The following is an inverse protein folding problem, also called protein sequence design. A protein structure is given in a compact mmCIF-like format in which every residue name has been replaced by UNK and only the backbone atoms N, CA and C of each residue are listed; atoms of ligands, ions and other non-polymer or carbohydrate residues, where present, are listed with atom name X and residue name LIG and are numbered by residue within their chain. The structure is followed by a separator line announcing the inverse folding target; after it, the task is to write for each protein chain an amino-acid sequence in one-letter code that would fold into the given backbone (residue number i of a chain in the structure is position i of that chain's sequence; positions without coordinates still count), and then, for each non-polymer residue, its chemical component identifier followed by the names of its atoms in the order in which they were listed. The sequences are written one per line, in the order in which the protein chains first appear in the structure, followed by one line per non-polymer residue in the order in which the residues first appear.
data_IF_416978482451
#
_entry.id   IF_416978482451
#
_cell.length_a   1.000
_cell.length_b   1.000
_cell.length_c   1.000
_cell.angle_alpha   90.00
_cell.angle_beta   90.00
_cell.angle_gamma   90.00
#
_symmetry.space_group_name_H-M   'P 1'
#
loop_
_entity.id
_entity.type
_entity.pdbx_description
1 polymer ?
#
# COMPACT_ATOMS: atom_id res chain seq x y z
N UNK A 1 9.15 -16.13 -25.83
CA UNK A 1 9.99 -14.78 -25.06
C UNK A 1 8.66 -14.74 -24.18
N UNK A 2 8.64 -14.97 -23.24
CA UNK A 2 7.58 -14.47 -22.16
C UNK A 2 7.51 -12.80 -22.10
N UNK A 3 5.75 -12.56 -22.29
CA UNK A 3 5.29 -11.35 -22.44
C UNK A 3 5.47 -10.98 -20.73
N UNK A 4 6.43 -10.02 -20.30
CA UNK A 4 6.55 -9.52 -18.71
C UNK A 4 5.02 -8.79 -18.79
N UNK A 5 4.11 -8.57 -17.92
CA UNK A 5 3.28 -7.84 -17.70
C UNK A 5 3.80 -6.31 -16.90
N UNK A 6 3.47 -5.13 -17.31
CA UNK A 6 3.82 -4.30 -16.67
C UNK A 6 2.65 -3.22 -16.16
N UNK A 7 1.72 -4.49 -15.99
CA UNK A 7 0.68 -3.72 -15.00
C UNK A 7 0.35 -4.92 -13.76
N UNK A 8 0.16 -4.57 -12.91
CA UNK A 8 -0.91 -5.72 -11.61
C UNK A 8 -2.37 -4.72 -10.77
N UNK A 9 -2.73 -5.86 -10.81
CA UNK A 9 -4.63 -5.41 -10.60
C UNK A 9 -3.78 -5.56 -9.20
N UNK A 10 -4.52 -4.87 -8.57
CA UNK A 10 -5.12 -4.21 -6.76
C UNK A 10 -6.05 -4.61 -6.64
N UNK A 11 -6.71 -5.37 -5.34
CA UNK A 11 -8.03 -5.74 -5.23
C UNK A 11 -7.88 -5.34 -3.81
N UNK A 12 -8.54 -3.97 -3.28
CA UNK A 12 -9.04 -3.34 -1.98
C UNK A 12 -10.06 -3.58 -1.34
N UNK A 13 -9.95 -3.87 -0.39
CA UNK A 13 -11.72 -4.35 0.44
C UNK A 13 -12.20 -3.37 0.17
N UNK A 14 -13.23 -3.64 -0.47
CA UNK A 14 -14.36 -2.26 -0.50
C UNK A 14 -15.00 -1.22 -0.19
N UNK A 15 -14.75 -1.91 1.09
CA UNK A 15 -14.71 -0.91 2.64
C UNK A 15 -13.84 0.89 2.50
N UNK A 16 -13.55 0.66 1.61
CA UNK A 16 -12.25 1.41 1.60
C UNK A 16 -12.30 2.02 -0.38
N UNK A 17 -13.30 3.01 -0.39
CA UNK A 17 -13.49 3.30 -1.96
C UNK A 17 -12.18 4.23 -2.83
N UNK A 18 -11.44 4.83 -1.53
CA UNK A 18 -10.86 6.15 -1.83
C UNK A 18 -9.65 5.79 -2.54
N UNK A 19 -9.32 4.28 -1.87
CA UNK A 19 -7.79 4.04 -2.34
C UNK A 19 -7.69 3.46 -3.96
N UNK A 20 -8.89 3.36 -4.76
CA UNK A 20 -9.21 3.05 -6.30
C UNK A 20 -8.27 4.60 -6.98
N UNK A 21 -8.53 5.30 -6.46
CA UNK A 21 -7.35 7.04 -7.16
C UNK A 21 -6.80 7.52 -5.79
N UNK A 22 -5.85 8.45 -6.19
CA UNK A 22 -4.57 9.30 -5.43
C UNK A 22 -3.75 7.93 -4.92
N UNK A 23 -3.81 7.12 -5.49
CA UNK A 23 -2.11 6.32 -4.75
C UNK A 23 -0.68 6.98 -5.17
N UNK A 24 -0.44 7.27 -3.82
CA UNK A 24 1.00 8.20 -3.87
C UNK A 24 2.34 7.48 -3.86
N UNK A 25 1.90 6.20 -2.79
CA UNK A 25 3.46 5.50 -2.79
C UNK A 25 2.93 4.19 -3.66
N UNK A 26 3.86 3.00 -3.72
CA UNK A 26 3.99 1.37 -3.59
C UNK A 26 5.82 1.38 -3.18
N UNK A 27 5.44 0.24 -2.43
CA UNK A 27 6.96 -0.10 -1.85
C UNK A 27 7.04 -1.82 -1.30
N UNK A 28 7.47 -2.73 -2.18
CA UNK A 28 7.28 -3.88 -1.94
C UNK A 28 8.38 -4.72 -0.70
N UNK A 29 7.99 -5.50 0.05
CA UNK A 29 8.65 -5.77 0.41
C UNK A 29 7.97 -7.36 1.15
N UNK A 30 9.18 -8.09 0.57
CA UNK A 30 8.57 -9.73 0.07
C UNK A 30 7.94 -10.08 -1.02
N UNK A 31 6.76 -10.59 -0.40
CA UNK A 31 5.60 -11.15 -1.24
C UNK A 31 4.50 -9.99 -0.68
N UNK A 32 4.60 -8.35 -0.30
CA UNK A 32 3.69 -8.01 0.04
C UNK A 32 3.83 -6.72 -0.83
N UNK A 33 2.65 -6.40 -1.37
CA UNK A 33 3.14 -4.61 -1.80
C UNK A 33 2.15 -3.86 -0.65
N UNK A 34 2.99 -2.51 -0.18
CA UNK A 34 2.66 -1.42 0.72
C UNK A 34 2.33 -0.24 -0.16
N UNK A 35 1.17 0.21 -0.04
CA UNK A 35 0.60 1.73 -0.62
C UNK A 35 0.20 2.73 -0.03
N UNK A 36 -0.11 3.70 -0.21
CA UNK A 36 -0.71 5.12 0.58
C UNK A 36 -1.25 5.49 -0.01
N UNK A 37 -2.24 6.49 -0.05
CA UNK A 37 -2.77 7.39 -0.51
C UNK A 37 -3.06 8.54 0.02
N UNK A 38 -2.60 9.53 -0.77
CA UNK A 38 -2.93 11.44 -0.80
C UNK A 38 -3.71 11.68 -0.05
N UNK A 39 -5.04 11.11 0.48
CA UNK A 39 -6.63 11.42 0.85
C UNK A 39 -6.55 10.66 2.04
N UNK A 40 -5.70 9.73 2.53
CA UNK A 40 -5.92 9.54 3.69
C UNK A 40 -4.69 9.59 4.56
N UNK A 41 -5.03 9.36 6.53
CA UNK A 41 -4.33 8.21 7.11
C UNK A 41 -3.84 7.18 7.04
N UNK A 42 -3.90 6.36 6.01
CA UNK A 42 -3.97 5.05 6.77
C UNK A 42 -2.37 4.59 5.32
N UNK A 43 -1.73 3.23 5.97
CA UNK A 43 -1.06 2.48 5.51
C UNK A 43 -1.63 1.16 5.32
N UNK A 44 -1.23 1.21 3.52
CA UNK A 44 -2.05 -0.56 3.36
C UNK A 44 -1.36 -1.29 2.81
N UNK A 45 -1.87 -2.45 3.10
CA UNK A 45 -0.86 -3.82 2.51
C UNK A 45 -2.08 -4.60 1.55
N UNK A 46 -1.28 -5.19 0.62
CA UNK A 46 -2.05 -6.14 -0.01
C UNK A 46 -0.58 -7.45 -0.53
N UNK A 47 -1.12 -8.55 -0.92
CA UNK A 47 -0.38 -9.77 -0.61
C UNK A 47 0.01 -9.86 -2.55
N UNK A 48 0.80 -10.27 -2.99
CA UNK A 48 1.49 -10.13 -4.31
C UNK A 48 0.75 -12.15 -4.14
N UNK A 49 0.09 -12.41 -5.09
CA UNK A 49 -0.12 -13.41 -5.55
C UNK A 49 0.67 -14.20 -6.53
N UNK A 50 0.75 -15.46 -6.62
CA UNK A 50 1.82 -16.00 -7.47
C UNK A 50 0.97 -16.00 -9.11
N UNK A 51 1.55 -15.68 -10.62
CA UNK A 51 1.08 -16.31 -11.33
C UNK A 51 1.81 -16.44 -12.38
N UNK A 52 1.27 -17.47 -13.16
CA UNK A 52 1.81 -18.37 -14.27
C UNK A 52 2.40 -17.09 -15.06
N UNK A 53 3.59 -17.55 -15.85
CA UNK A 53 4.19 -16.56 -16.92
C UNK A 53 3.63 -16.33 -17.87
N UNK A 54 2.98 -14.91 -18.17
CA UNK A 54 2.22 -14.11 -19.06
C UNK A 54 0.56 -13.87 -18.68
N UNK A 55 0.81 -14.05 -17.45
CA UNK A 55 -0.65 -13.75 -16.38
C UNK A 55 -0.42 -12.16 -15.68
N UNK A 56 -1.18 -11.63 -15.46
CA UNK A 56 -1.19 -10.44 -14.51
C UNK A 56 -1.10 -10.54 -13.20
N UNK A 57 0.05 -9.88 -13.05
CA UNK A 57 0.33 -10.18 -11.20
C UNK A 57 -1.07 -9.69 -10.46
N UNK A 58 -1.44 -10.49 -9.34
CA UNK A 58 -2.78 -9.72 -8.81
C UNK A 58 -2.01 -9.72 -7.29
N UNK A 59 -2.54 -8.22 -6.67
CA UNK A 59 -2.44 -8.00 -5.05
C UNK A 59 -3.70 -8.19 -4.81
N UNK A 60 -4.04 -8.63 -3.36
CA UNK A 60 -5.49 -8.46 -2.88
C UNK A 60 -5.33 -9.03 -1.42
N UNK A 61 -5.66 -9.69 -0.51
CA UNK A 61 -5.97 -9.96 1.17
C UNK A 61 -5.28 -8.62 1.78
N UNK A 62 -6.24 -7.10 1.22
CA UNK A 62 -6.10 -6.27 1.35
C UNK A 62 -6.13 -6.24 2.98
N UNK A 63 -5.19 -5.35 3.59
CA UNK A 63 -4.98 -5.20 5.19
C UNK A 63 -4.71 -3.60 5.38
N UNK A 64 -5.54 -2.63 6.23
CA UNK A 64 -5.22 -1.26 6.44
C UNK A 64 -5.10 -1.17 7.85
N UNK A 65 -3.97 -0.19 7.91
CA UNK A 65 -3.33 0.25 9.03
C UNK A 65 -2.78 1.51 9.44
N UNK A 66 -3.76 2.03 10.24
CA UNK A 66 -4.40 3.25 10.84
C UNK A 66 -3.24 3.96 11.43
N UNK A 67 -2.58 5.15 10.89
CA UNK A 67 -0.81 5.79 11.33
C UNK A 67 -1.11 6.59 13.04
N UNK A 68 -2.59 6.84 12.91
CA UNK A 68 -2.70 7.19 14.23
C UNK A 68 -2.76 6.31 15.59
N UNK A 69 -2.80 4.89 14.91
CA UNK A 69 -2.31 3.88 16.37
C UNK A 69 -1.23 3.56 16.47
N UNK A 70 -0.18 4.04 15.88
CA UNK A 70 1.14 3.90 15.67
C UNK A 70 2.28 5.16 16.04
N UNK A 71 1.65 6.35 15.39
CA UNK A 71 2.26 7.55 15.59
C UNK A 71 1.41 8.99 16.45
N UNK A 72 2.12 9.16 17.17
CA UNK A 72 1.64 10.53 17.80
C UNK A 72 1.58 11.70 16.94
N UNK A 73 0.74 12.16 15.72
CA UNK A 73 0.55 12.75 14.66
C UNK A 73 -0.03 14.01 15.53
N UNK A 74 0.82 15.42 15.13
CA UNK A 74 -0.28 16.75 15.76
C UNK A 74 -1.20 16.90 14.37
N UNK A 75 -2.48 16.08 14.14
CA UNK A 75 -3.32 16.32 13.74
C UNK A 75 -4.53 16.52 14.25
N UNK A 76 -4.91 17.47 13.96
CA UNK A 76 -6.74 17.46 14.77
C UNK A 76 -7.70 16.00 13.93
N UNK A 77 -8.46 15.15 14.51
CA UNK A 77 -8.90 14.11 14.32
C UNK A 77 -10.09 14.27 13.20
N UNK A 78 -10.70 15.17 13.18
CA UNK A 78 -11.23 15.66 12.00
C UNK A 78 -11.13 16.35 10.60
N UNK A 79 -11.29 14.78 9.84
CA UNK A 79 -11.21 15.36 8.54
C UNK A 79 -9.75 15.68 8.16
N UNK A 80 -8.70 14.35 8.93
CA UNK A 80 -7.47 14.35 8.42
C UNK A 80 -7.21 13.66 7.25
N UNK A 81 -5.81 14.17 6.84
CA UNK A 81 -5.24 13.57 5.83
C UNK A 81 -3.81 13.97 5.76
N UNK A 82 -2.93 13.45 5.14
CA UNK A 82 -1.27 13.14 5.12
C UNK A 82 -0.96 12.70 3.92
N UNK A 83 -0.33 13.92 3.32
CA UNK A 83 0.48 13.71 1.93
C UNK A 83 1.38 12.35 2.30
N UNK A 84 1.47 11.28 1.99
CA UNK A 84 2.14 9.99 2.10
C UNK A 84 2.97 10.03 0.45
N UNK A 85 4.46 10.61 0.46
CA UNK A 85 4.90 10.43 -0.70
C UNK A 85 6.27 9.92 -0.71
N UNK A 86 6.71 8.85 0.26
CA UNK A 86 7.61 8.33 0.56
C UNK A 86 7.49 6.85 1.52
N UNK A 87 8.01 5.65 1.37
CA UNK A 87 7.77 4.72 2.06
C UNK A 87 9.20 3.83 1.21
N UNK A 88 10.09 2.98 2.96
CA UNK A 88 11.18 2.72 3.08
C UNK A 88 11.46 1.65 3.87
N UNK A 89 11.55 0.55 3.13
CA UNK A 89 11.89 -0.39 3.95
C UNK A 89 13.62 -0.54 4.70
N UNK A 90 13.60 -0.56 6.12
CA UNK A 90 15.04 -1.07 6.60
C UNK A 90 14.94 -2.50 7.39
N UNK A 91 15.73 -3.60 6.31
CA UNK A 91 16.15 -4.70 5.95
C UNK A 91 16.73 -5.68 7.76
N UNK A 92 17.64 -4.22 8.25
CA UNK A 92 18.33 -5.01 9.14
C UNK A 92 17.73 -4.86 10.34
N UNK A 93 17.22 -3.71 10.85
CA UNK A 93 16.19 -3.26 11.99
C UNK A 93 14.56 -3.31 11.70
N UNK A 94 14.18 -3.90 10.49
CA UNK A 94 12.50 -4.09 10.42
C UNK A 94 11.68 -3.05 10.43
N UNK A 95 12.40 -2.05 10.23
CA UNK A 95 12.14 -0.63 10.73
C UNK A 95 11.30 -0.18 9.27
N UNK A 96 9.75 0.68 8.94
CA UNK A 96 8.92 0.78 7.87
C UNK A 96 9.06 2.43 7.99
N UNK A 97 9.60 3.28 7.29
CA UNK A 97 9.92 4.72 7.51
C UNK A 97 8.41 4.84 6.74
N UNK A 98 7.86 6.01 6.85
CA UNK A 98 6.88 6.88 6.64
C UNK A 98 6.66 8.29 6.78
#
# INVERSE_FOLDING_TARGET
MSVRSRTVMLRFDPAFPLLRDGLSVAHQIGDTLWVANDETTNLERLKIQAAAPGNVVRCDEHQSFQLLEYLDLPIPIQDAEIDIEGLAYAHDSGYLWV
#
